data_IF_851803194073
#
_entry.id   IF_851803194073
#
_cell.length_a   1.000
_cell.length_b   1.000
_cell.length_c   1.000
_cell.angle_alpha   90.00
_cell.angle_beta   90.00
_cell.angle_gamma   90.00
#
_symmetry.space_group_name_H-M   'P 1'
#
loop_
_entity.id
_entity.type
_entity.pdbx_description
1 polymer ?
#
# COMPACT_ATOMS: atom_id res chain seq x y z
N UNK A 1 6.06 -2.27 -16.17
CA UNK A 1 5.45 -0.87 -16.05
C UNK A 1 6.21 0.31 -15.19
N UNK A 2 6.15 1.56 -15.47
CA UNK A 2 6.69 2.46 -14.83
C UNK A 2 6.20 3.10 -13.43
N UNK A 3 6.94 3.61 -12.68
CA UNK A 3 6.41 4.01 -11.64
C UNK A 3 5.99 4.56 -11.05
N UNK A 4 5.23 5.64 -11.96
CA UNK A 4 3.80 6.33 -12.09
C UNK A 4 2.98 5.82 -12.48
N UNK A 5 2.74 4.77 -13.30
CA UNK A 5 1.64 4.19 -13.80
C UNK A 5 1.32 2.91 -12.66
N UNK A 6 2.45 2.75 -11.89
CA UNK A 6 2.63 1.80 -10.37
C UNK A 6 1.07 2.39 -9.63
N UNK A 7 1.61 3.65 -9.33
CA UNK A 7 1.60 4.60 -8.12
C UNK A 7 -0.55 5.14 -8.58
N UNK A 8 -0.44 5.18 -9.95
CA UNK A 8 -1.73 5.25 -10.38
C UNK A 8 -2.88 4.28 -10.25
N UNK A 9 -2.33 3.29 -10.37
CA UNK A 9 -2.91 1.73 -10.84
C UNK A 9 -3.17 1.51 -9.25
N UNK A 10 -2.22 1.60 -7.77
CA UNK A 10 -2.70 1.47 -6.79
C UNK A 10 -3.53 2.27 -6.44
N UNK A 11 -3.52 3.87 -6.28
CA UNK A 11 -4.58 4.74 -5.87
C UNK A 11 -5.66 4.43 -6.27
N UNK A 12 -6.14 4.05 -7.90
CA UNK A 12 -7.60 3.73 -8.30
C UNK A 12 -8.29 2.25 -7.53
N UNK A 13 -6.99 1.52 -7.09
CA UNK A 13 -7.92 0.24 -6.74
C UNK A 13 -8.06 0.50 -5.41
N UNK A 14 -7.31 1.29 -4.53
CA UNK A 14 -7.73 1.68 -3.31
C UNK A 14 -9.15 2.56 -2.99
N UNK A 15 -9.15 3.54 -4.29
CA UNK A 15 -9.83 4.35 -4.11
C UNK A 15 -11.33 3.03 -4.85
N UNK A 16 -11.61 2.67 -5.28
CA UNK A 16 -12.66 1.93 -6.15
C UNK A 16 -12.81 0.88 -4.43
N UNK A 17 -12.10 0.53 -3.50
CA UNK A 17 -12.37 -0.40 -3.18
C UNK A 17 -12.30 -0.02 -1.92
N UNK A 18 -12.62 1.75 -1.33
CA UNK A 18 -12.93 2.27 -0.42
C UNK A 18 -12.20 2.53 0.68
N UNK A 19 -11.06 1.96 -0.06
CA UNK A 19 -9.57 2.48 1.23
C UNK A 19 -9.98 4.20 1.37
N UNK A 20 -9.38 4.70 2.71
CA UNK A 20 -9.45 6.17 2.93
C UNK A 20 -8.34 6.81 3.65
N UNK A 21 -8.63 8.05 3.35
CA UNK A 21 -7.29 9.13 3.32
C UNK A 21 -6.04 8.23 2.61
N UNK A 22 -6.01 8.61 1.46
CA UNK A 22 -5.02 7.66 0.91
C UNK A 22 -4.11 8.68 0.78
N UNK A 23 -2.46 8.57 0.89
CA UNK A 23 -1.41 9.23 1.24
C UNK A 23 -0.40 8.91 0.75
N UNK A 24 0.32 9.64 -0.72
CA UNK A 24 1.10 9.21 -0.88
C UNK A 24 2.43 9.88 -1.18
N UNK A 25 4.05 9.34 -0.51
CA UNK A 25 4.75 10.07 0.27
C UNK A 25 5.96 9.97 -0.92
N UNK A 26 6.69 10.76 -1.29
CA UNK A 26 7.54 10.79 -2.20
C UNK A 26 9.13 10.78 -1.30
N UNK A 27 9.85 9.54 -1.29
CA UNK A 27 10.55 9.12 -0.64
C UNK A 27 12.11 8.66 -1.56
N UNK A 28 12.12 9.73 -2.37
CA UNK A 28 13.27 9.22 -3.58
C UNK A 28 14.20 10.30 -2.43
N UNK A 29 15.83 9.61 -2.79
CA UNK A 29 16.57 10.42 -2.03
C UNK A 29 16.85 10.64 -0.31
N UNK A 30 15.48 9.76 0.33
CA UNK A 30 15.01 9.50 1.83
C UNK A 30 15.79 8.50 2.15
N UNK A 31 15.04 7.04 0.89
CA UNK A 31 16.05 5.80 1.46
C UNK A 31 16.35 5.08 0.10
N UNK A 32 16.94 4.06 0.17
CA UNK A 32 17.32 3.22 -1.05
C UNK A 32 16.43 2.24 -1.09
N UNK A 33 15.28 1.91 -0.28
CA UNK A 33 14.05 0.76 -0.34
C UNK A 33 13.30 0.68 -1.76
N UNK A 34 13.15 2.01 -1.43
CA UNK A 34 12.42 2.25 -2.10
C UNK A 34 11.76 3.97 -2.75
N UNK A 35 10.97 4.45 -3.72
CA UNK A 35 10.57 5.82 -4.45
C UNK A 35 9.76 6.19 -3.88
N UNK A 36 8.50 5.20 -3.81
CA UNK A 36 7.53 6.08 -3.20
C UNK A 36 6.79 4.94 -1.75
N UNK A 37 6.05 5.99 -0.83
CA UNK A 37 5.28 4.87 -0.02
C UNK A 37 3.73 5.53 -0.31
N UNK A 38 3.15 4.48 -0.40
CA UNK A 38 1.62 4.77 -0.05
C UNK A 38 1.14 4.24 1.38
N UNK A 39 0.07 5.15 2.18
CA UNK A 39 -0.60 4.66 3.38
C UNK A 39 -2.00 5.08 3.16
N UNK A 40 -2.50 4.22 3.14
CA UNK A 40 -3.99 4.05 3.26
C UNK A 40 -4.83 3.68 4.46
N UNK A 41 -6.06 4.12 5.30
CA UNK A 41 -6.23 3.43 5.77
C UNK A 41 -7.78 2.67 5.74
N UNK A 42 -8.40 1.54 6.44
CA UNK A 42 -8.55 0.81 5.86
C UNK A 42 -9.57 0.28 7.42
N UNK A 43 -10.90 0.37 7.35
CA UNK A 43 -11.99 0.47 8.15
C UNK A 43 -12.01 -0.91 9.23
N UNK A 44 -11.10 -1.85 8.75
CA UNK A 44 -11.02 -2.80 9.70
C UNK A 44 -9.73 -3.88 9.81
N UNK A 45 -9.32 -4.77 9.85
CA UNK A 45 -8.76 -5.69 9.51
C UNK A 45 -8.80 -6.27 8.22
N UNK A 46 -10.03 -7.27 8.27
CA UNK A 46 -11.10 -7.68 6.90
C UNK A 46 -10.67 -6.90 5.69
N UNK A 47 -10.95 -6.03 5.98
CA UNK A 47 -10.99 -5.13 4.69
C UNK A 47 -9.32 -4.48 4.96
N UNK A 48 -8.61 -4.01 5.56
CA UNK A 48 -7.17 -4.45 5.15
C UNK A 48 -6.84 -5.40 4.07
N UNK A 49 -7.27 -6.55 4.37
CA UNK A 49 -6.88 -7.86 3.69
C UNK A 49 -7.35 -7.68 2.29
N UNK A 50 -8.62 -7.33 2.03
CA UNK A 50 -9.26 -7.50 1.03
C UNK A 50 -8.57 -6.01 0.07
N UNK A 51 -8.16 -5.15 0.78
CA UNK A 51 -7.27 -3.85 -0.09
C UNK A 51 -5.79 -4.89 -0.52
N UNK A 52 -5.34 -5.20 -0.04
CA UNK A 52 -4.17 -5.40 -0.12
C UNK A 52 -4.36 -6.59 -1.46
N UNK A 53 -5.35 -7.34 -1.11
CA UNK A 53 -5.63 -8.81 -2.19
C UNK A 53 -5.58 -7.88 -3.30
N UNK A 54 -6.61 -7.08 -3.52
CA UNK A 54 -7.06 -6.54 -4.72
C UNK A 54 -6.13 -5.85 -5.76
N UNK A 55 -5.09 -4.99 -4.53
CA UNK A 55 -4.27 -4.17 -5.48
C UNK A 55 -3.17 -5.36 -5.91
N UNK A 56 -3.09 -6.68 -5.19
CA UNK A 56 -2.38 -7.55 -5.87
C UNK A 56 -2.55 -8.23 -7.09
N UNK A 57 -4.00 -8.40 -7.27
CA UNK A 57 -4.20 -8.83 -8.21
C UNK A 57 -4.40 -8.21 -9.57
N UNK A 58 -4.66 -6.56 -9.20
CA UNK A 58 -3.90 -5.80 -10.09
C UNK A 58 -2.76 -5.41 -10.51
N UNK A 59 -1.81 -5.46 -9.66
CA UNK A 59 -0.53 -5.46 -10.31
C UNK A 59 0.03 -6.70 -10.89
N UNK A 60 -0.83 -7.91 -10.44
CA UNK A 60 -0.08 -9.14 -11.55
C UNK A 60 -0.80 -9.20 -12.36
N UNK A 61 -1.66 -8.70 -13.25
CA UNK A 61 -2.52 -8.60 -14.27
C UNK A 61 -1.51 -8.16 -15.09
N UNK A 62 -1.17 -6.71 -14.41
CA UNK A 62 -0.26 -5.81 -15.23
C UNK A 62 1.25 -6.14 -15.16
N UNK A 63 1.88 -7.42 -14.63
CA UNK A 63 2.59 -8.11 -15.37
C UNK A 63 3.76 -8.46 -13.94
N UNK A 64 3.38 -6.94 -12.60
CA UNK A 64 4.18 -6.90 -11.77
C UNK A 64 3.99 -8.27 -10.52
N UNK A 65 5.39 -8.55 -10.43
CA UNK A 65 5.29 -9.57 -9.44
C UNK A 65 5.80 -9.01 -8.26
N UNK A 66 5.19 -9.19 -7.08
CA UNK A 66 5.24 -8.28 -6.07
C UNK A 66 6.57 -9.11 -5.17
N UNK A 67 7.38 -8.07 -4.44
CA UNK A 67 8.82 -8.40 -4.14
C UNK A 67 8.42 -9.34 -2.44
N UNK A 68 7.60 -8.58 -1.74
CA UNK A 68 7.21 -9.43 -0.63
C UNK A 68 6.11 -8.54 -0.04
N UNK A 69 5.09 -9.40 0.64
CA UNK A 69 4.07 -9.64 1.55
C UNK A 69 4.42 -9.78 2.66
N UNK A 70 3.39 -8.79 3.93
CA UNK A 70 3.72 -9.58 5.13
C UNK A 70 2.30 -8.95 5.65
N UNK A 71 1.72 -9.12 7.44
CA UNK A 71 0.33 -9.16 7.67
C UNK A 71 -0.76 -9.50 6.96
N UNK A 72 -0.66 -10.40 6.06
CA UNK A 72 -2.19 -10.68 4.76
C UNK A 72 -2.62 -11.94 6.05
N UNK A 73 -2.42 -12.23 7.13
CA UNK A 73 -3.51 -13.06 7.88
C UNK A 73 -3.98 -12.44 9.33
N UNK A 74 -4.36 -11.19 8.80
CA UNK A 74 -5.54 -10.76 9.72
C UNK A 74 -5.03 -9.75 10.30
N UNK A 75 -4.13 -9.25 10.08
CA UNK A 75 -3.08 -7.98 10.66
C UNK A 75 -3.80 -6.69 10.36
N UNK A 76 -3.89 -6.20 11.48
CA UNK A 76 -4.23 -4.18 11.46
C UNK A 76 -3.35 -3.58 10.77
N UNK A 77 -1.83 -4.10 10.18
CA UNK A 77 -1.02 -3.42 9.31
C UNK A 77 -0.49 -4.53 8.06
N UNK A 78 -0.88 -4.01 7.02
CA UNK A 78 -0.72 -4.89 5.98
C UNK A 78 0.43 -4.37 4.65
N UNK A 79 1.53 -5.09 4.37
CA UNK A 79 2.46 -4.57 3.59
C UNK A 79 2.77 -5.03 2.26
N UNK A 80 2.90 -4.26 0.84
CA UNK A 80 3.14 -4.92 -0.22
C UNK A 80 4.12 -4.18 -0.43
N UNK A 81 5.50 -4.91 -0.86
CA UNK A 81 6.50 -4.29 -1.07
C UNK A 81 6.38 -4.83 -2.84
N UNK A 82 6.63 -3.46 -3.55
CA UNK A 82 6.36 -3.98 -5.15
C UNK A 82 7.21 -2.96 -5.89
N UNK A 83 8.45 -2.97 -4.99
CA UNK A 83 9.77 -2.51 -5.61
C UNK A 83 9.67 -1.02 -5.90
N UNK A 84 9.65 -0.29 -6.52
CA UNK A 84 9.53 1.16 -6.62
C UNK A 84 8.30 2.05 -5.70
N UNK A 85 7.19 1.27 -5.52
CA UNK A 85 6.20 1.38 -4.35
C UNK A 85 6.06 0.65 -2.93
N UNK A 86 5.68 0.99 -2.02
CA UNK A 86 5.38 -0.07 -1.05
C UNK A 86 4.06 0.68 -0.47
N UNK A 87 3.45 -0.31 -0.09
CA UNK A 87 2.07 0.20 0.10
C UNK A 87 1.58 -0.55 1.40
N UNK A 88 1.33 0.24 2.16
CA UNK A 88 0.83 0.13 3.85
C UNK A 88 -0.49 0.49 4.15
N UNK A 89 -0.93 -0.42 4.59
CA UNK A 89 -2.50 -0.57 4.39
C UNK A 89 -3.06 -1.31 5.69
N UNK A 90 -3.50 0.29 6.73
CA UNK A 90 -3.29 0.18 8.29
C UNK A 90 -4.81 0.47 8.62
N UNK A 91 -5.50 -0.07 9.61
CA UNK A 91 -6.81 0.04 10.39
C UNK A 91 -6.06 1.63 10.56
N UNK A 92 -6.97 2.36 11.05
CA UNK A 92 -7.04 3.87 11.85
C UNK A 92 -6.47 3.75 12.99
N UNK A 93 -6.47 2.78 13.68
CA UNK A 93 -5.70 2.61 15.26
C UNK A 93 -4.08 2.75 14.89
N UNK A 94 -3.48 1.17 13.72
CA UNK A 94 -2.28 1.03 13.73
C UNK A 94 -1.65 1.95 13.17
N UNK A 95 -2.58 3.12 11.80
CA UNK A 95 -2.20 4.30 11.35
C UNK A 95 -1.91 5.41 12.55
N UNK A 96 -2.75 5.86 13.31
CA UNK A 96 -2.49 6.58 14.28
C UNK A 96 -1.21 6.48 15.17
N UNK A 97 -0.91 5.19 15.62
CA UNK A 97 -0.36 4.54 16.38
C UNK A 97 1.52 4.71 16.10
N UNK A 98 1.36 4.21 14.93
CA UNK A 98 3.07 4.00 14.02
C UNK A 98 3.51 5.17 13.51
N UNK A 99 2.77 5.80 13.16
CA UNK A 99 2.25 7.48 12.30
C UNK A 99 3.94 7.53 11.13
N UNK A 100 3.67 6.61 10.30
CA UNK A 100 4.91 6.48 9.47
C UNK A 100 5.19 7.58 8.70
N UNK A 101 4.08 8.34 8.25
CA UNK A 101 4.11 9.44 7.59
C UNK A 101 5.15 10.59 7.87
N UNK A 102 5.07 10.54 9.15
CA UNK A 102 6.03 11.13 10.23
C UNK A 102 7.68 11.06 10.12
N UNK A 103 8.32 10.21 9.13
CA UNK A 103 9.43 9.39 9.06
C UNK A 103 10.26 10.48 8.31
#
# INVERSE_FOLDING_TARGET
MQTKELLKLVENVLDERKGQSISVLDVIGKTSITDYMVVVTATSERHAKSLADYVLIAVKENGLIPLGIEGQQGSDWVLLDLGDVILHVMTAQSREFYQLEKL
#
